data_IF_490093256553
#
_entry.id   IF_490093256553
#
_cell.length_a   1.000
_cell.length_b   1.000
_cell.length_c   1.000
_cell.angle_alpha   90.00
_cell.angle_beta   90.00
_cell.angle_gamma   90.00
#
_symmetry.space_group_name_H-M   'P 1'
#
loop_
_entity.id
_entity.type
_entity.pdbx_description
1 polymer ?
#
# COMPACT_ATOMS: atom_id res chain seq x y z
N UNK A 1 -12.52 10.48 -29.02
CA UNK A 1 -11.31 9.84 -28.44
C UNK A 1 -10.36 10.94 -27.63
N UNK A 2 -10.26 10.84 -26.40
CA UNK A 2 -9.35 11.75 -25.49
C UNK A 2 -8.16 11.69 -26.16
N UNK A 3 -7.66 12.51 -25.99
CA UNK A 3 -5.94 12.65 -26.32
C UNK A 3 -4.81 11.96 -24.84
N UNK A 4 -4.55 10.81 -25.42
CA UNK A 4 -4.12 10.61 -24.24
C UNK A 4 -2.82 11.14 -24.23
N UNK A 5 -2.21 11.80 -24.13
CA UNK A 5 -1.11 12.75 -23.39
C UNK A 5 -0.89 13.42 -22.28
N UNK A 6 -2.26 12.30 -21.49
CA UNK A 6 -2.21 12.97 -20.11
C UNK A 6 -1.08 12.35 -18.74
N UNK A 7 -0.32 12.69 -18.44
CA UNK A 7 0.49 11.87 -17.61
C UNK A 7 0.01 11.25 -16.22
N UNK A 8 -1.08 12.02 -15.72
CA UNK A 8 -2.08 10.64 -15.11
C UNK A 8 -2.92 10.03 -15.11
N UNK A 9 -3.19 10.02 -16.27
CA UNK A 9 -4.08 9.18 -16.83
C UNK A 9 -3.30 7.71 -17.58
N UNK A 10 -1.98 8.15 -17.78
CA UNK A 10 -1.06 7.13 -18.19
C UNK A 10 -0.83 6.82 -17.46
N UNK A 11 -0.18 7.00 -16.28
CA UNK A 11 -0.23 6.98 -14.54
C UNK A 11 -0.92 5.22 -14.62
N UNK A 12 -1.77 5.93 -14.59
CA UNK A 12 -3.27 5.38 -13.94
C UNK A 12 -3.28 3.51 -14.65
N UNK A 13 -2.70 3.94 -16.10
CA UNK A 13 -3.15 2.48 -16.84
C UNK A 13 -1.57 1.41 -16.95
N UNK A 14 -0.58 2.49 -16.42
CA UNK A 14 0.96 1.57 -16.53
C UNK A 14 0.91 0.86 -14.96
N UNK A 15 -0.17 0.81 -14.20
CA UNK A 15 0.46 0.90 -13.23
C UNK A 15 -0.13 -0.79 -12.73
N UNK A 16 0.87 -1.94 -12.59
CA UNK A 16 0.78 -3.41 -12.90
C UNK A 16 1.33 -3.79 -11.44
N UNK A 17 0.45 -5.15 -10.76
CA UNK A 17 0.92 -5.74 -9.88
C UNK A 17 1.99 -6.71 -10.16
N UNK A 18 3.68 -6.21 -9.63
CA UNK A 18 4.57 -6.71 -9.56
C UNK A 18 4.98 -7.42 -8.69
N UNK A 19 5.88 -8.96 -8.53
CA UNK A 19 6.11 -9.45 -7.76
C UNK A 19 7.34 -10.05 -7.65
N UNK A 20 8.03 -9.33 -8.86
CA UNK A 20 9.85 -9.54 -8.63
C UNK A 20 10.40 -8.31 -8.72
N UNK A 21 11.17 -8.27 -7.66
CA UNK A 21 11.74 -7.47 -6.98
C UNK A 21 13.33 -7.12 -7.22
N UNK A 22 14.35 -6.24 -7.73
CA UNK A 22 16.05 -5.89 -7.46
C UNK A 22 16.15 -5.93 -5.98
N UNK A 23 16.64 -7.19 -5.39
CA UNK A 23 17.06 -7.26 -4.08
C UNK A 23 18.30 -6.01 -4.07
N UNK A 24 19.45 -5.78 -5.05
CA UNK A 24 20.53 -5.15 -5.48
C UNK A 24 19.72 -3.38 -5.00
N UNK A 25 18.66 -2.97 -5.28
CA UNK A 25 18.26 -1.65 -5.03
C UNK A 25 17.29 -1.51 -4.19
N UNK A 26 17.80 -0.56 -3.33
CA UNK A 26 16.83 -0.26 -2.06
C UNK A 26 16.18 1.46 -2.55
N UNK A 27 15.34 1.59 -1.92
CA UNK A 27 13.91 2.71 -1.72
C UNK A 27 14.60 3.79 -0.84
N UNK A 28 14.81 4.71 -1.25
CA UNK A 28 15.42 5.70 -0.83
C UNK A 28 14.40 6.63 0.38
N UNK A 29 14.79 7.66 1.02
CA UNK A 29 14.19 7.68 2.30
C UNK A 29 12.99 8.80 1.81
N UNK A 30 13.33 9.63 0.50
CA UNK A 30 12.27 10.89 0.05
C UNK A 30 11.61 9.90 -0.60
N UNK A 31 11.44 8.89 -1.61
CA UNK A 31 10.92 7.92 -2.18
C UNK A 31 10.01 7.79 -1.17
N UNK A 32 10.02 6.96 0.00
CA UNK A 32 9.34 6.61 0.96
C UNK A 32 8.42 7.87 2.04
N UNK A 33 8.54 8.86 1.94
CA UNK A 33 8.20 9.78 2.50
C UNK A 33 7.39 10.34 1.10
N UNK A 34 7.48 10.13 -0.48
CA UNK A 34 6.38 10.82 -1.02
C UNK A 34 5.36 9.85 -0.95
N UNK A 35 5.85 8.47 -1.13
CA UNK A 35 4.63 7.22 -1.15
C UNK A 35 3.58 7.78 0.22
N UNK A 36 3.93 7.74 1.00
CA UNK A 36 2.93 8.07 2.22
C UNK A 36 2.36 9.38 2.27
N UNK A 37 2.65 10.33 1.63
CA UNK A 37 2.25 11.64 1.08
C UNK A 37 1.29 11.56 0.51
N UNK A 38 1.50 10.47 -0.46
CA UNK A 38 0.79 10.46 -1.86
C UNK A 38 -0.58 9.68 -1.02
N UNK A 39 0.03 8.81 0.02
CA UNK A 39 -1.31 7.61 0.38
C UNK A 39 -2.40 8.16 1.89
N UNK A 40 -1.82 9.47 2.26
CA UNK A 40 -2.06 10.66 3.54
C UNK A 40 -3.78 11.34 2.68
N UNK A 41 -2.98 12.15 1.56
CA UNK A 41 -3.77 12.89 0.47
C UNK A 41 -5.23 11.72 0.02
N UNK A 42 -4.74 10.52 0.26
CA UNK A 42 -6.56 9.86 -0.12
C UNK A 42 -7.97 10.99 0.33
N UNK A 43 -8.97 10.18 -0.08
CA UNK A 43 -10.25 10.82 0.65
C UNK A 43 -10.64 9.94 1.49
N UNK A 44 -11.18 10.12 2.36
CA UNK A 44 -12.19 9.62 3.51
C UNK A 44 -13.60 10.35 3.73
N UNK A 45 -14.40 8.83 4.11
CA UNK A 45 -15.66 9.36 4.97
C UNK A 45 -15.32 10.39 5.58
N UNK A 46 -16.49 11.60 5.42
CA UNK A 46 -16.32 12.30 6.29
C UNK A 46 -14.92 13.24 6.89
N UNK A 47 -14.03 13.14 6.32
CA UNK A 47 -12.58 13.14 6.13
C UNK A 47 -11.66 12.95 7.38
N UNK A 48 -12.18 11.87 8.06
CA UNK A 48 -12.31 11.42 9.16
C UNK A 48 -10.44 10.78 9.37
N UNK A 49 -9.81 10.38 7.68
CA UNK A 49 -8.21 10.00 7.46
C UNK A 49 -8.35 8.61 8.55
N UNK A 50 -8.85 7.78 8.81
CA UNK A 50 -8.32 6.60 9.43
C UNK A 50 -8.11 5.71 9.06
N UNK A 51 -6.53 5.64 8.23
CA UNK A 51 -5.62 5.00 8.08
C UNK A 51 -3.92 5.48 8.29
N UNK A 52 -3.76 4.72 9.38
CA UNK A 52 -2.51 4.88 9.88
C UNK A 52 -1.09 3.62 8.82
N UNK A 53 -0.21 4.09 8.83
CA UNK A 53 1.23 3.53 7.63
C UNK A 53 2.06 2.98 8.81
N UNK A 54 2.17 1.63 8.57
CA UNK A 54 4.09 1.30 9.36
C UNK A 54 4.79 0.63 8.27
N UNK A 55 6.13 1.33 8.04
CA UNK A 55 6.62 1.08 7.17
C UNK A 55 8.06 0.12 8.07
N UNK A 56 7.64 -1.33 7.01
CA UNK A 56 9.05 -2.54 7.53
C UNK A 56 10.08 -2.54 6.35
N UNK A 57 11.05 -2.80 6.89
CA UNK A 57 12.28 -2.45 5.96
C UNK A 57 13.37 -3.18 6.61
N UNK A 58 12.88 -3.87 7.74
CA UNK A 58 13.97 -5.03 8.38
C UNK A 58 13.75 -6.23 7.62
N UNK A 59 14.46 -6.96 7.00
CA UNK A 59 14.74 -8.35 6.20
C UNK A 59 14.02 -9.12 6.81
N UNK A 60 14.41 -9.47 8.82
CA UNK A 60 13.87 -10.70 9.25
C UNK A 60 12.24 -10.68 9.42
N UNK A 61 11.51 -9.58 9.82
CA UNK A 61 10.26 -9.14 9.82
C UNK A 61 9.70 -9.66 8.57
N UNK A 62 10.27 -8.92 6.65
CA UNK A 62 9.55 -9.42 6.22
C UNK A 62 9.64 -10.70 5.27
N UNK A 63 10.85 -11.71 5.68
CA UNK A 63 10.74 -12.84 5.64
C UNK A 63 9.74 -13.98 6.36
N UNK A 64 9.91 -13.30 7.66
CA UNK A 64 8.35 -13.89 8.29
C UNK A 64 7.18 -13.28 7.97
N UNK A 65 6.71 -12.52 7.15
CA UNK A 65 5.22 -11.75 6.63
C UNK A 65 5.48 -13.14 5.75
N UNK A 66 6.55 -13.33 4.94
CA UNK A 66 6.46 -13.93 3.99
C UNK A 66 6.16 -15.66 3.86
N UNK A 67 6.48 -15.97 5.27
CA UNK A 67 6.54 -17.48 5.83
C UNK A 67 4.77 -17.70 5.96
N UNK A 68 4.28 -16.87 6.66
CA UNK A 68 3.27 -16.79 7.56
C UNK A 68 1.97 -16.34 6.22
N UNK A 69 2.16 -15.88 5.58
CA UNK A 69 1.30 -15.22 4.39
C UNK A 69 0.87 -16.36 3.38
N UNK A 70 0.12 -17.10 2.66
CA UNK A 70 0.31 -17.40 1.35
C UNK A 70 0.65 -16.88 0.16
N UNK A 71 0.40 -15.53 0.17
CA UNK A 71 0.49 -14.71 -1.13
C UNK A 71 1.59 -13.98 -1.08
N UNK A 72 2.82 -13.97 -0.01
CA UNK A 72 3.35 -12.69 0.56
C UNK A 72 5.07 -13.38 0.19
N UNK A 73 5.03 -14.37 -0.74
CA UNK A 73 6.55 -14.95 -0.91
C UNK A 73 7.41 -13.68 -1.37
N UNK A 74 7.15 -12.69 -2.55
CA UNK A 74 7.65 -11.26 -2.69
C UNK A 74 8.40 -10.87 -1.74
N UNK A 75 7.75 -10.96 -0.34
CA UNK A 75 8.05 -9.82 0.52
C UNK A 75 10.04 -10.16 1.03
N UNK A 76 10.13 -11.43 0.15
CA UNK A 76 11.73 -11.98 1.04
C UNK A 76 12.63 -11.22 -0.26
N UNK A 77 12.14 -10.64 -1.17
CA UNK A 77 12.85 -9.96 -2.09
C UNK A 77 12.99 -8.31 -1.94
N UNK A 78 11.53 -7.85 -1.46
CA UNK A 78 11.23 -6.21 -1.45
C UNK A 78 11.75 -5.60 -0.76
N UNK A 79 12.16 -4.10 -1.13
CA UNK A 79 13.24 -3.51 -0.27
C UNK A 79 12.09 -2.82 1.44
N UNK A 80 10.76 -2.77 0.67
CA UNK A 80 10.25 -2.55 2.29
C UNK A 80 8.62 -2.78 1.70
N UNK A 81 8.19 -2.68 3.05
CA UNK A 81 6.40 -3.08 2.99
C UNK A 81 5.92 -2.14 3.69
N UNK A 82 4.49 -1.17 3.26
CA UNK A 82 3.91 -0.33 3.83
C UNK A 82 2.35 -0.98 4.57
N UNK A 83 2.46 -1.48 5.55
CA UNK A 83 0.97 -1.97 6.04
C UNK A 83 0.11 -0.94 6.17
N UNK A 84 -1.12 -1.02 5.32
CA UNK A 84 -2.14 0.12 5.50
C UNK A 84 -2.93 -0.25 6.89
N UNK A 85 -3.04 0.13 8.02
CA UNK A 85 -3.91 -0.21 9.04
C UNK A 85 -5.01 0.69 9.11
N UNK A 86 -6.41 0.16 9.24
CA UNK A 86 -7.66 1.10 9.94
C UNK A 86 -8.09 1.25 10.78
N UNK A 87 -8.28 2.32 11.43
CA UNK A 87 -8.59 2.56 12.89
C UNK A 87 -10.14 2.26 12.42
N UNK A 88 -11.24 1.64 13.42
CA UNK A 88 -12.40 0.77 13.21
C UNK A 88 -12.79 1.86 14.09
N UNK A 89 -12.45 1.77 15.11
CA UNK A 89 -13.28 3.19 15.87
C UNK A 89 -12.49 4.34 16.89
N UNK A 90 -13.63 5.52 17.04
CA UNK A 90 -12.93 6.41 17.71
C UNK A 90 -13.43 7.07 18.54
N UNK A 91 -13.41 7.64 19.42
CA UNK A 91 -13.99 8.16 20.78
C UNK A 91 -15.16 7.59 21.33
N UNK A 92 -15.37 5.97 20.68
CA UNK A 92 -16.57 5.09 21.46
C UNK A 92 -17.58 4.84 19.84
N UNK A 93 -17.63 5.26 18.67
CA UNK A 93 -17.91 5.35 17.50
C UNK A 93 -17.07 5.07 16.82
N UNK A 94 -18.00 4.01 15.87
CA UNK A 94 -17.62 3.00 14.72
C UNK A 94 -17.43 4.27 13.66
N UNK A 95 -16.17 3.64 12.78
CA UNK A 95 -15.67 4.29 11.71
C UNK A 95 -16.25 3.47 10.16
N UNK A 96 -17.27 2.84 10.07
CA UNK A 96 -17.94 1.86 9.09
C UNK A 96 -17.39 2.11 7.83
N UNK A 97 -16.45 3.09 7.23
CA UNK A 97 -15.94 3.13 6.34
C UNK A 97 -14.65 3.03 5.93
N UNK A 98 -14.40 2.69 7.37
CA UNK A 98 -12.48 2.73 7.12
C UNK A 98 -12.01 1.53 5.94
N UNK A 99 -12.03 0.63 5.73
CA UNK A 99 -12.22 -0.28 4.49
C UNK A 99 -12.25 0.24 3.46
N UNK A 100 -12.43 0.95 3.12
CA UNK A 100 -13.25 1.69 1.45
C UNK A 100 -11.87 3.08 1.45
N UNK A 101 -11.55 3.36 2.68
CA UNK A 101 -10.93 4.44 2.79
C UNK A 101 -9.31 4.12 2.94
N UNK A 102 -9.09 2.83 4.10
CA UNK A 102 -7.69 1.89 3.64
C UNK A 102 -7.39 1.61 2.51
N UNK A 103 -8.50 1.17 1.64
CA UNK A 103 -8.56 0.71 -0.21
C UNK A 103 -8.06 2.14 -0.87
N UNK A 104 -8.17 3.31 -0.91
CA UNK A 104 -8.30 4.58 -1.50
C UNK A 104 -7.19 4.61 -1.34
N UNK A 105 -6.57 4.98 -0.15
CA UNK A 105 -5.06 5.20 0.63
C UNK A 105 -4.15 4.28 -0.08
N UNK A 106 -4.47 2.91 -0.25
CA UNK A 106 -3.94 1.70 -0.96
C UNK A 106 -3.35 2.23 -2.45
N UNK A 107 -4.80 2.78 -3.17
CA UNK A 107 -4.78 2.47 -4.37
C UNK A 107 -3.46 4.03 -4.78
N UNK A 108 -3.63 4.66 -4.03
CA UNK A 108 -2.59 6.00 -4.15
C UNK A 108 -1.18 5.73 -4.27
N UNK A 109 -0.89 4.87 -2.61
CA UNK A 109 0.48 4.32 -2.88
C UNK A 109 1.14 3.51 -3.99
N UNK A 110 0.37 2.73 -4.51
CA UNK A 110 0.44 1.85 -5.83
C UNK A 110 0.68 2.83 -6.51
N UNK A 111 -0.23 3.86 -7.71
CA UNK A 111 0.33 4.89 -8.48
C UNK A 111 0.95 5.72 -7.62
N UNK A 112 1.57 5.90 -6.76
CA UNK A 112 2.76 6.78 -6.65
C UNK A 112 3.88 5.82 -6.79
N UNK A 113 3.99 4.84 -6.56
CA UNK A 113 5.37 4.03 -6.94
C UNK A 113 5.28 4.19 -8.25
N UNK A 114 4.12 3.41 -8.97
CA UNK A 114 4.67 3.80 -10.41
C UNK A 114 5.16 5.01 -10.80
N UNK A 115 4.94 5.77 -10.64
CA UNK A 115 4.69 7.07 -11.07
C UNK A 115 6.37 7.48 -10.77
N UNK A 116 7.04 6.72 -9.36
CA UNK A 116 8.14 6.72 -9.21
C UNK A 116 9.18 5.68 -10.11
N UNK A 117 8.45 5.36 -10.86
CA UNK A 117 9.38 3.81 -11.22
C UNK A 117 9.85 2.84 -10.32
N UNK A 118 8.85 2.55 -8.94
CA UNK A 118 9.30 1.25 -8.26
C UNK A 118 8.11 0.31 -8.60
N UNK A 119 8.05 -0.82 -8.46
CA UNK A 119 7.56 -1.96 -8.42
C UNK A 119 6.67 -1.95 -7.09
N UNK A 120 5.09 -2.01 -7.18
CA UNK A 120 4.70 -2.57 -6.21
C UNK A 120 3.59 -3.66 -6.39
N UNK A 121 2.99 -3.89 -5.23
CA UNK A 121 1.75 -4.61 -5.50
C UNK A 121 1.16 -4.86 -4.33
N UNK A 122 0.04 -4.82 -4.37
CA UNK A 122 -1.34 -5.00 -3.10
C UNK A 122 -1.17 -6.33 -2.75
N UNK A 123 -1.06 -6.60 -0.86
CA UNK A 123 -1.02 -7.96 -0.65
C UNK A 123 -2.33 -7.78 0.23
N UNK A 124 -3.49 -8.68 0.13
CA UNK A 124 -4.87 -8.49 1.02
C UNK A 124 -4.55 -9.10 2.27
N UNK A 125 -5.07 -8.56 3.47
CA UNK A 125 -4.80 -9.30 4.53
C UNK A 125 -6.14 -8.94 5.45
N UNK A 126 -7.08 -10.61 5.62
CA UNK A 126 -8.58 -10.20 5.67
C UNK A 126 -8.21 -11.49 7.30
N UNK A 127 -8.90 -10.86 8.61
CA UNK A 127 -9.40 -11.94 9.41
C UNK A 127 -9.82 -13.24 8.56
N UNK A 128 -9.93 -14.09 8.93
CA UNK A 128 -10.44 -15.33 8.59
C UNK A 128 -11.34 -15.56 10.11
N UNK A 129 -12.61 -15.88 9.85
CA UNK A 129 -13.72 -16.00 10.62
C UNK A 129 -13.45 -17.38 11.05
N UNK A 130 -12.16 -18.11 10.60
CA UNK A 130 -12.41 -19.43 10.56
C UNK A 130 -11.70 -20.17 12.03
N UNK A 131 -11.09 -19.19 12.57
CA UNK A 131 -10.15 -19.51 13.52
C UNK A 131 -10.88 -19.36 14.73
N UNK A 132 -11.67 -19.56 15.11
CA UNK A 132 -12.57 -19.60 16.20
C UNK A 132 -12.66 -21.18 17.01
#
# INVERSE_FOLDING_TARGET
MIDNTNPAIDNILARRSIRRFNEKLSIKQAEIECLLECASAAPSAHNLKPFHFVVLTDKETLSNIAEMHPYAKMLTTASLAIVVCGEMERNGEKLSYWEHDCAAAMENLLLAATALGLGSVWIGVRHSQNNL
#
